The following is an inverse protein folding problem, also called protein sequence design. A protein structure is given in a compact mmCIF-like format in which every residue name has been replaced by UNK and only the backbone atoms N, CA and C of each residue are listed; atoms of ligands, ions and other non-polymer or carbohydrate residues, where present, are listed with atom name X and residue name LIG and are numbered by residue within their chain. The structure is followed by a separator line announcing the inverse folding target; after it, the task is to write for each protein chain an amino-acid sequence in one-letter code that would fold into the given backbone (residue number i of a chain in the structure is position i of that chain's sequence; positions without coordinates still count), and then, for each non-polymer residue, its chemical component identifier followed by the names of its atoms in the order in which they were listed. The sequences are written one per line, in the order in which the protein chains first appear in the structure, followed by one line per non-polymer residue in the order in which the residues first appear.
data_IF_634627878928
#
_entry.id   IF_634627878928
#
_cell.length_a   1.000
_cell.length_b   1.000
_cell.length_c   1.000
_cell.angle_alpha   90.00
_cell.angle_beta   90.00
_cell.angle_gamma   90.00
#
_symmetry.space_group_name_H-M   'P 1'
#
loop_
_entity.id
_entity.type
_entity.pdbx_description
1 polymer ?
#
# COMPACT_ATOMS: atom_id res chain seq x y z
N UNK A 1 10.94 41.62 20.00
CA UNK A 1 10.04 40.82 19.39
C UNK A 1 10.86 39.91 19.02
N UNK A 2 10.63 38.52 19.19
CA UNK A 2 11.39 37.24 19.27
C UNK A 2 10.56 36.83 17.81
N UNK A 3 10.79 36.76 16.54
CA UNK A 3 9.92 35.79 15.90
C UNK A 3 10.30 34.29 15.77
N UNK A 4 9.40 33.36 16.30
CA UNK A 4 9.48 32.32 16.93
C UNK A 4 9.04 31.64 15.26
N UNK A 5 10.36 30.81 14.50
CA UNK A 5 10.70 29.98 13.88
C UNK A 5 9.64 29.00 14.06
N UNK A 6 8.37 28.57 13.32
CA UNK A 6 7.95 27.30 13.67
C UNK A 6 8.48 26.51 12.43
N UNK A 7 9.41 25.43 13.09
CA UNK A 7 9.82 24.10 11.77
C UNK A 7 8.69 23.17 11.76
N UNK A 8 8.68 23.29 10.47
CA UNK A 8 7.39 22.70 10.17
C UNK A 8 8.04 21.00 9.39
N UNK A 9 7.90 20.03 10.28
CA UNK A 9 9.07 18.89 10.09
C UNK A 9 7.52 18.53 9.78
N UNK A 10 7.89 18.45 8.07
CA UNK A 10 7.06 17.58 7.21
C UNK A 10 7.44 15.75 7.46
N UNK A 11 6.24 14.89 8.54
CA UNK A 11 6.12 14.17 8.74
C UNK A 11 6.01 13.47 7.62
N UNK A 12 6.75 13.05 6.69
CA UNK A 12 6.21 12.29 5.39
C UNK A 12 5.98 10.90 5.73
N UNK A 13 4.41 10.13 5.87
CA UNK A 13 3.93 8.91 6.67
C UNK A 13 4.93 8.65 5.96
N UNK A 14 6.33 7.56 7.00
CA UNK A 14 6.83 6.75 6.60
C UNK A 14 6.29 5.24 6.13
N UNK A 15 4.85 4.83 6.07
CA UNK A 15 4.33 3.74 5.85
C UNK A 15 4.39 3.50 4.19
N UNK A 16 4.37 4.90 3.42
CA UNK A 16 3.82 5.10 1.93
C UNK A 16 5.24 4.70 0.96
N UNK A 17 6.33 5.47 2.32
CA UNK A 17 8.09 5.06 2.14
C UNK A 17 8.69 3.69 1.35
N UNK A 18 7.80 2.24 1.93
CA UNK A 18 7.85 1.51 1.42
C UNK A 18 7.49 0.65 0.12
N UNK A 19 6.55 1.62 -0.25
CA UNK A 19 5.95 1.65 -1.42
C UNK A 19 6.12 1.82 -2.51
N UNK A 20 6.66 3.54 -2.23
CA UNK A 20 7.01 3.75 -3.16
C UNK A 20 7.92 4.67 -3.00
N UNK A 21 8.90 4.13 -2.17
CA UNK A 21 10.58 4.69 -2.01
C UNK A 21 11.55 4.64 -3.04
N UNK A 22 11.50 4.62 -4.19
CA UNK A 22 12.94 4.62 -4.72
C UNK A 22 13.76 3.27 -4.88
N UNK A 23 13.89 2.59 -5.45
CA UNK A 23 14.80 1.44 -5.30
C UNK A 23 14.46 0.56 -6.51
N UNK A 24 14.41 1.12 -7.79
CA UNK A 24 15.17 -0.05 -8.80
C UNK A 24 16.21 0.06 -8.89
N UNK A 25 17.07 -0.85 -9.20
CA UNK A 25 18.26 -1.05 -9.51
C UNK A 25 19.10 0.05 -10.14
N UNK A 26 19.85 0.68 -9.78
CA UNK A 26 20.65 1.52 -10.55
C UNK A 26 20.73 0.61 -12.09
N UNK A 27 20.58 1.17 -13.22
CA UNK A 27 21.14 1.33 -14.53
C UNK A 27 22.75 1.30 -14.09
N UNK A 28 23.58 0.47 -13.63
CA UNK A 28 24.86 0.19 -13.90
C UNK A 28 24.87 -0.13 -15.16
N UNK A 29 25.99 0.01 -15.99
CA UNK A 29 26.42 -0.84 -17.28
C UNK A 29 27.03 -0.99 -16.39
N UNK A 30 26.87 -2.74 -16.76
CA UNK A 30 28.66 -3.93 -16.14
C UNK A 30 28.21 -4.62 -17.32
N UNK A 31 28.93 -4.06 -17.97
CA UNK A 31 30.43 -5.24 -18.68
C UNK A 31 29.54 -6.49 -18.81
N UNK A 32 28.82 -7.29 -19.78
CA UNK A 32 29.04 -8.71 -19.75
C UNK A 32 30.51 -9.51 -20.31
N UNK A 33 31.06 -10.22 -18.91
CA UNK A 33 32.11 -10.48 -18.83
C UNK A 33 31.40 -11.84 -18.20
N UNK A 34 31.71 -13.02 -19.30
CA UNK A 34 32.15 -14.44 -19.08
C UNK A 34 32.90 -15.09 -18.80
N UNK A 35 33.29 -15.47 -17.83
CA UNK A 35 34.30 -16.30 -17.04
C UNK A 35 33.88 -17.36 -16.35
N UNK A 36 34.28 -18.44 -17.42
CA UNK A 36 34.17 -19.86 -16.88
C UNK A 36 35.17 -20.63 -15.67
N UNK A 37 34.35 -21.23 -14.81
CA UNK A 37 35.02 -22.27 -14.02
C UNK A 37 34.86 -22.06 -12.52
N UNK A 38 34.58 -23.17 -11.74
CA UNK A 38 34.71 -22.78 -9.98
C UNK A 38 33.71 -23.28 -9.62
N UNK A 39 33.43 -24.69 -9.84
CA UNK A 39 33.00 -25.65 -8.94
C UNK A 39 33.44 -25.86 -6.89
N UNK A 40 32.78 -25.59 -5.97
CA UNK A 40 32.49 -25.26 -4.11
C UNK A 40 33.29 -24.38 -3.25
N UNK A 41 31.79 -24.27 -2.69
CA UNK A 41 31.95 -23.45 -2.07
C UNK A 41 30.43 -23.63 -1.16
N UNK A 42 30.34 -24.25 -0.62
CA UNK A 42 28.25 -24.77 0.29
C UNK A 42 28.51 -23.65 1.28
N UNK A 43 28.20 -21.93 1.11
CA UNK A 43 27.29 -21.14 1.44
C UNK A 43 26.03 -22.03 1.20
N UNK A 44 25.29 -22.26 2.26
CA UNK A 44 23.71 -22.27 2.61
C UNK A 44 23.44 -20.72 1.92
N UNK A 45 22.98 -20.33 0.74
CA UNK A 45 22.52 -18.93 0.43
C UNK A 45 21.32 -19.55 1.19
N UNK A 46 21.19 -18.77 2.62
CA UNK A 46 19.68 -18.41 2.96
C UNK A 46 18.99 -17.27 2.34
N UNK A 47 18.45 -18.77 1.66
CA UNK A 47 17.46 -18.25 0.57
C UNK A 47 16.84 -16.74 0.81
N UNK A 48 17.06 -15.44 0.51
CA UNK A 48 15.97 -14.20 0.52
C UNK A 48 15.24 -14.97 -0.65
N UNK A 49 14.09 -15.38 0.18
CA UNK A 49 12.55 -15.37 -0.52
C UNK A 49 11.67 -14.20 -1.37
N UNK A 50 11.81 -13.89 -2.48
CA UNK A 50 11.01 -12.78 -3.51
C UNK A 50 9.81 -13.16 -2.63
N UNK A 51 9.40 -12.06 -2.56
CA UNK A 51 7.83 -11.77 -1.93
C UNK A 51 6.98 -10.41 -2.77
N UNK A 52 5.77 -10.92 -2.97
CA UNK A 52 4.90 -9.66 -3.03
C UNK A 52 4.55 -8.71 -1.83
N UNK A 53 4.48 -7.62 -2.71
CA UNK A 53 3.95 -7.03 -1.63
C UNK A 53 2.37 -5.82 -2.21
N UNK A 54 1.34 -6.40 -1.11
CA UNK A 54 0.24 -5.63 -1.70
C UNK A 54 -0.83 -4.63 -0.40
N UNK A 55 -1.69 -4.40 -0.92
CA UNK A 55 -2.60 -3.96 -0.26
C UNK A 55 -4.08 -4.98 -0.65
N UNK A 56 -4.94 -5.05 0.77
CA UNK A 56 -5.97 -5.74 0.39
C UNK A 56 -7.13 -5.49 1.23
N UNK A 57 -8.42 -4.56 0.68
CA UNK A 57 -9.52 -4.12 1.59
C UNK A 57 -11.06 -4.66 1.31
N UNK A 58 -11.43 -4.12 2.42
CA UNK A 58 -12.69 -4.72 2.28
C UNK A 58 -13.48 -3.49 3.66
N UNK A 59 -14.61 -2.91 2.67
CA UNK A 59 -15.19 -1.72 3.71
C UNK A 59 -16.44 -1.70 3.36
N UNK A 60 -17.59 -1.51 4.55
CA UNK A 60 -18.77 -0.59 3.90
C UNK A 60 -18.50 0.85 3.49
N UNK A 61 -19.58 0.70 2.39
CA UNK A 61 -19.64 2.22 2.05
C UNK A 61 -20.60 2.65 1.61
N UNK A 62 -20.72 3.73 2.59
CA UNK A 62 -22.57 4.57 1.97
C UNK A 62 -22.24 5.74 1.15
N UNK A 63 -22.64 6.07 -0.10
CA UNK A 63 -22.60 6.57 -1.05
C UNK A 63 -23.46 7.80 -0.75
N UNK A 64 -23.05 9.15 -1.09
CA UNK A 64 -24.37 10.27 -1.16
C UNK A 64 -23.46 11.44 0.21
N UNK A 65 -24.47 12.23 0.48
CA UNK A 65 -24.56 13.13 1.32
C UNK A 65 -24.64 12.99 2.75
N UNK A 66 -23.60 12.77 3.65
CA UNK A 66 -22.98 12.55 4.58
C UNK A 66 -22.46 10.66 4.63
N UNK A 67 -21.53 10.68 3.23
CA UNK A 67 -21.46 9.41 3.16
C UNK A 67 -20.12 9.04 4.03
N UNK A 68 -20.05 7.75 4.84
CA UNK A 68 -19.25 6.57 5.40
C UNK A 68 -18.43 5.87 4.40
N UNK A 69 -16.89 5.53 5.06
CA UNK A 69 -16.12 4.69 4.44
C UNK A 69 -16.12 3.64 5.78
N UNK A 70 -16.05 2.72 6.09
CA UNK A 70 -15.67 2.08 7.74
C UNK A 70 -14.85 0.44 7.00
N UNK A 71 -14.24 0.07 7.22
CA UNK A 71 -13.48 -1.52 6.70
C UNK A 71 -12.01 -1.58 7.04
N UNK A 72 -11.44 -2.29 7.36
CA UNK A 72 -10.34 -2.88 6.97
C UNK A 72 -9.21 -2.62 5.83
N UNK A 73 -7.78 -2.44 6.05
CA UNK A 73 -7.09 -2.49 5.23
C UNK A 73 -5.29 -3.81 5.50
N UNK A 74 -5.02 -4.29 4.68
CA UNK A 74 -4.44 -5.71 4.84
C UNK A 74 -3.40 -5.28 4.01
N UNK A 75 -2.55 -5.06 4.92
CA UNK A 75 -1.07 -4.62 4.34
C UNK A 75 -0.40 -6.15 4.02
N UNK A 76 -0.26 -6.99 2.85
CA UNK A 76 0.20 -8.31 2.78
C UNK A 76 1.91 -8.44 2.34
N UNK A 77 2.52 -9.49 2.67
CA UNK A 77 3.29 -10.08 2.21
C UNK A 77 3.39 -11.35 1.90
N UNK A 78 3.15 -11.62 0.47
CA UNK A 78 2.86 -12.89 -0.22
C UNK A 78 4.23 -13.73 -0.83
N UNK A 79 3.67 -14.62 -0.19
CA UNK A 79 5.15 -15.68 -0.79
C UNK A 79 4.77 -16.12 -2.04
N UNK A 80 5.82 -16.68 -2.97
CA UNK A 80 5.54 -17.23 -4.49
C UNK A 80 4.53 -17.94 -5.18
N UNK A 81 4.13 -19.06 -3.71
CA UNK A 81 3.10 -19.68 -3.73
C UNK A 81 1.93 -19.56 -3.53
N UNK A 82 1.62 -17.89 -3.20
CA UNK A 82 0.53 -17.65 -3.05
C UNK A 82 0.34 -17.66 -1.23
N UNK A 83 1.27 -18.32 -0.64
CA UNK A 83 0.78 -18.00 0.95
C UNK A 83 1.06 -16.67 1.54
N UNK A 84 0.30 -15.65 2.32
CA UNK A 84 0.68 -14.53 3.00
C UNK A 84 1.54 -15.15 4.18
N UNK A 85 2.67 -14.37 3.94
CA UNK A 85 3.67 -14.63 4.98
C UNK A 85 3.98 -13.70 5.96
N UNK A 86 3.26 -12.89 5.87
CA UNK A 86 3.26 -11.57 6.92
C UNK A 86 1.86 -10.46 6.32
N UNK A 87 1.12 -10.38 7.51
CA UNK A 87 -0.29 -9.89 7.23
C UNK A 87 -0.38 -8.15 8.18
N UNK A 88 0.12 -6.92 8.23
CA UNK A 88 -0.39 -6.09 9.00
C UNK A 88 -2.19 -5.49 9.08
N UNK A 89 -2.74 -5.87 9.53
CA UNK A 89 -4.59 -5.13 9.53
C UNK A 89 -4.57 -4.24 9.93
N UNK A 90 -5.21 -2.84 9.35
CA UNK A 90 -5.51 -1.72 9.71
C UNK A 90 -6.96 -1.49 9.84
N UNK A 91 -7.75 -0.96 10.98
CA UNK A 91 -8.80 -0.18 10.43
C UNK A 91 -8.77 0.47 9.89
N UNK A 92 -9.79 1.02 8.30
CA UNK A 92 -9.76 2.93 7.88
C UNK A 92 -11.12 3.03 7.99
N UNK A 93 -11.43 4.27 8.51
CA UNK A 93 -12.38 5.29 8.46
C UNK A 93 -12.15 6.35 7.51
N UNK A 94 -13.65 6.93 7.07
CA UNK A 94 -13.40 8.16 6.69
C UNK A 94 -12.91 9.61 7.60
N UNK A 95 -12.24 10.06 7.13
CA UNK A 95 -11.46 11.37 7.69
C UNK A 95 -12.06 13.00 6.85
N UNK A 96 -13.11 12.43 6.00
CA UNK A 96 -14.07 13.35 5.29
C UNK A 96 -13.58 15.35 5.24
N UNK A 97 -13.46 16.01 4.16
CA UNK A 97 -13.65 15.78 3.13
C UNK A 97 -12.58 14.44 2.07
N UNK A 98 -12.62 14.10 1.01
CA UNK A 98 -11.62 13.90 0.14
C UNK A 98 -10.30 14.94 0.03
N UNK A 99 -9.54 14.32 -0.45
CA UNK A 99 -8.00 15.41 -0.37
C UNK A 99 -8.14 16.15 -1.88
N UNK A 100 -8.35 15.87 -2.87
CA UNK A 100 -9.23 15.93 -4.15
C UNK A 100 -10.63 15.65 -4.62
N UNK A 101 -11.02 16.96 -5.56
CA UNK A 101 -12.42 16.31 -6.51
C UNK A 101 -11.77 15.10 -7.13
N UNK A 102 -12.53 13.81 -7.42
CA UNK A 102 -12.34 12.18 -8.15
C UNK A 102 -13.63 13.04 -9.56
N UNK A 103 -13.03 13.82 -10.64
CA UNK A 103 -13.69 13.87 -12.06
C UNK A 103 -14.15 12.93 -12.51
N UNK A 104 -13.67 11.58 -12.36
CA UNK A 104 -13.48 10.28 -12.96
C UNK A 104 -14.64 8.97 -11.81
N UNK A 105 -14.69 9.14 -10.55
CA UNK A 105 -14.65 8.51 -9.81
C UNK A 105 -16.38 8.80 -9.11
N UNK A 106 -17.34 7.75 -9.20
CA UNK A 106 -18.77 7.24 -8.74
C UNK A 106 -18.58 7.78 -7.36
N UNK A 107 -17.83 7.53 -6.60
CA UNK A 107 -17.47 8.15 -5.25
C UNK A 107 -15.99 8.59 -4.86
N UNK A 108 -15.74 9.58 -3.74
CA UNK A 108 -14.23 9.13 -3.35
C UNK A 108 -14.32 9.79 -1.86
N UNK A 109 -13.30 9.08 -0.89
CA UNK A 109 -13.25 9.31 0.44
C UNK A 109 -11.69 9.64 0.27
N UNK A 110 -11.86 10.74 1.71
CA UNK A 110 -10.37 10.80 2.29
C UNK A 110 -10.36 9.74 4.02
N UNK A 111 -9.61 9.10 3.96
CA UNK A 111 -9.26 7.81 4.70
C UNK A 111 -8.29 7.81 5.80
N UNK A 112 -8.22 7.25 7.11
CA UNK A 112 -7.18 7.00 7.45
C UNK A 112 -7.28 5.88 8.23
N UNK A 113 -5.92 5.09 8.42
CA UNK A 113 -5.81 4.08 9.50
C UNK A 113 -5.41 4.43 10.39
N UNK A 114 -6.15 3.37 11.64
CA UNK A 114 -6.10 2.73 13.52
C UNK A 114 -6.30 1.73 13.73
N UNK A 115 -5.29 1.65 14.86
CA UNK A 115 -5.76 0.62 15.28
C UNK A 115 -4.77 -0.88 14.62
N UNK A 116 -3.75 -0.96 14.12
CA UNK A 116 -2.94 -1.15 13.04
C UNK A 116 -2.48 -2.64 14.01
N UNK A 117 -2.83 -3.93 13.59
CA UNK A 117 -2.09 -4.90 14.40
C UNK A 117 -1.33 -6.07 12.95
N UNK A 118 -0.91 -7.08 13.71
CA UNK A 118 -0.03 -8.35 13.23
C UNK A 118 -1.44 -9.07 13.22
N UNK A 119 -1.88 -9.45 11.89
CA UNK A 119 -2.90 -10.39 11.42
C UNK A 119 -2.61 -11.84 11.37
N UNK A 120 -1.38 -12.19 11.12
CA UNK A 120 -0.06 -13.61 10.23
C UNK A 120 0.34 -12.87 10.54
N UNK A 121 1.76 -13.71 10.68
CA UNK A 121 3.27 -13.36 11.74
C UNK A 121 4.34 -14.94 11.19
N UNK A 122 4.06 -15.40 9.91
CA UNK A 122 5.00 -16.60 9.98
C UNK A 122 6.58 -16.30 9.86
N UNK A 123 6.39 -14.97 8.78
CA UNK A 123 7.25 -14.11 9.11
C UNK A 123 7.21 -12.66 8.74
N UNK A 124 6.78 -11.78 9.06
CA UNK A 124 6.57 -10.98 9.36
C UNK A 124 8.20 -10.43 9.57
N UNK A 125 8.83 -8.85 8.88
CA UNK A 125 9.79 -8.03 9.37
C UNK A 125 9.62 -7.86 10.80
N UNK A 126 10.61 -7.23 11.50
CA UNK A 126 10.51 -6.41 12.70
C UNK A 126 9.76 -5.14 12.18
N UNK A 127 8.60 -4.94 11.82
CA UNK A 127 7.54 -3.75 11.65
C UNK A 127 6.79 -3.75 12.75
N UNK A 128 6.73 -2.32 13.36
CA UNK A 128 6.04 -2.11 14.69
C UNK A 128 4.91 -2.13 13.76
N UNK A 129 3.49 -2.73 13.84
CA UNK A 129 2.20 -2.16 13.43
C UNK A 129 1.52 -0.77 13.40
N UNK A 130 1.93 -0.50 14.56
CA UNK A 130 1.48 0.72 15.10
C UNK A 130 2.28 2.21 13.87
N UNK A 131 3.22 1.64 13.29
CA UNK A 131 3.77 2.88 12.39
C UNK A 131 2.91 2.97 11.14
N UNK A 132 1.80 2.49 10.77
CA UNK A 132 1.10 2.32 9.63
C UNK A 132 -0.53 3.22 10.57
N UNK A 133 -0.52 3.41 11.55
CA UNK A 133 -2.04 4.49 12.14
C UNK A 133 -1.34 5.96 11.63
N UNK A 134 -2.22 6.22 12.12
CA UNK A 134 -2.80 7.46 11.21
C UNK A 134 -2.07 8.56 9.89
N UNK A 135 -2.30 7.01 9.01
CA UNK A 135 -1.69 7.59 7.68
C UNK A 135 -3.12 8.24 6.72
N UNK A 136 -2.79 9.31 6.64
CA UNK A 136 -4.12 10.10 5.99
C UNK A 136 -3.98 9.47 3.97
N UNK A 137 -4.98 9.45 3.60
CA UNK A 137 -4.99 9.06 2.09
C UNK A 137 -6.41 8.82 1.38
N UNK A 138 -6.35 9.19 -0.06
CA UNK A 138 -8.23 8.96 -0.36
C UNK A 138 -7.66 7.66 -1.36
N UNK A 139 -9.08 7.19 -1.70
CA UNK A 139 -9.71 6.31 -1.92
C UNK A 139 -10.86 6.72 -3.11
N UNK A 140 -10.95 6.60 -4.33
CA UNK A 140 -12.30 6.99 -5.09
C UNK A 140 -12.39 5.26 -5.78
N UNK A 141 -13.54 5.43 -6.37
CA UNK A 141 -14.16 4.22 -7.28
C UNK A 141 -14.47 4.34 -8.20
N UNK A 142 -14.55 3.80 -9.20
CA UNK A 142 -15.45 3.93 -10.62
C UNK A 142 -16.14 3.06 -11.50
N UNK A 143 -17.15 2.36 -11.61
CA UNK A 143 -17.49 1.64 -12.56
C UNK A 143 -17.72 1.60 -14.02
N UNK A 144 -17.20 1.16 -15.05
CA UNK A 144 -17.35 0.89 -16.23
C UNK A 144 -18.20 -0.26 -16.63
N UNK A 145 -18.98 -0.79 -16.05
CA UNK A 145 -20.19 -1.70 -16.49
C UNK A 145 -19.57 -3.04 -16.42
N UNK A 146 -18.70 -3.24 -16.85
CA UNK A 146 -18.03 -4.77 -16.64
C UNK A 146 -16.92 -5.11 -15.53
N UNK A 147 -15.94 -4.17 -15.09
CA UNK A 147 -15.37 -4.05 -13.98
C UNK A 147 -15.13 -2.81 -13.48
N UNK A 148 -15.05 -2.96 -11.96
CA UNK A 148 -14.99 -1.43 -11.58
C UNK A 148 -13.46 -1.14 -10.98
N UNK A 149 -13.15 0.23 -11.02
CA UNK A 149 -11.53 0.69 -10.93
C UNK A 149 -11.39 1.02 -9.47
N UNK A 150 -10.54 0.69 -8.58
CA UNK A 150 -10.10 1.47 -7.16
C UNK A 150 -8.82 2.67 -8.00
N UNK A 151 -9.62 3.86 -7.57
CA UNK A 151 -8.08 4.63 -7.73
C UNK A 151 -8.31 5.57 -6.59
N UNK A 152 -6.66 5.41 -6.12
CA UNK A 152 -5.64 6.30 -5.34
C UNK A 152 -5.37 7.33 -5.37
N UNK A 153 -5.14 8.54 -4.61
CA UNK A 153 -5.04 10.09 -4.85
C UNK A 153 -3.57 9.66 -4.88
N UNK A 154 -2.55 10.25 -5.67
CA UNK A 154 -1.31 10.82 -5.19
C UNK A 154 -0.81 12.19 -4.80
N UNK A 155 -1.17 12.42 -3.66
CA UNK A 155 -0.35 13.99 -3.62
C UNK A 155 0.26 14.35 -4.92
N UNK A 156 -0.03 15.64 -5.11
CA UNK A 156 0.57 16.42 -5.82
C UNK A 156 0.44 16.19 -7.50
N UNK A 157 0.58 14.59 -7.98
CA UNK A 157 0.09 14.18 -8.76
C UNK A 157 -1.60 13.46 -9.69
N UNK A 158 -2.53 13.75 -8.26
CA UNK A 158 -4.04 13.49 -8.56
C UNK A 158 -4.42 12.09 -8.44
N UNK A 159 -5.51 11.62 -8.89
CA UNK A 159 -6.09 10.26 -8.60
C UNK A 159 -5.67 9.47 -9.93
N UNK A 160 -4.99 7.94 -9.52
CA UNK A 160 -4.75 7.16 -10.50
C UNK A 160 -5.47 6.11 -10.08
N UNK A 161 -6.12 4.91 -11.40
CA UNK A 161 -6.48 4.50 -11.11
C UNK A 161 -5.44 2.79 -10.87
N UNK A 162 -5.57 2.12 -9.88
CA UNK A 162 -4.68 1.38 -9.15
C UNK A 162 -4.98 -0.11 -9.25
N UNK A 163 -6.01 -0.74 -9.10
CA UNK A 163 -6.20 -2.28 -9.22
C UNK A 163 -7.81 -2.10 -9.72
N UNK A 164 -8.29 -3.41 -9.59
CA UNK A 164 -9.72 -3.97 -10.25
C UNK A 164 -10.15 -3.91 -8.68
N UNK A 165 -11.51 -3.44 -8.20
CA UNK A 165 -12.35 -3.62 -7.51
C UNK A 165 -13.63 -3.77 -7.10
N UNK A 166 -14.38 -4.25 -6.67
CA UNK A 166 -16.00 -4.82 -6.55
C UNK A 166 -16.29 -4.00 -5.69
N UNK A 167 -17.47 -3.08 -5.80
CA UNK A 167 -18.85 -2.90 -5.13
C UNK A 167 -20.43 -2.90 -5.62
N UNK A 168 -21.01 -3.78 -4.84
CA UNK A 168 -21.89 -4.29 -4.72
C UNK A 168 -23.13 -2.93 -4.36
N UNK A 169 -22.78 -2.04 -4.11
CA UNK A 169 -23.23 -0.66 -3.41
C UNK A 169 -23.28 -0.08 -2.37
N UNK A 170 -22.70 -1.00 -1.53
CA UNK A 170 -23.01 -1.29 -0.11
C UNK A 170 -21.47 -1.75 0.58
N UNK A 171 -21.10 -2.48 -0.09
CA UNK A 171 -19.75 -2.76 0.04
C UNK A 171 -18.66 -3.10 -1.30
N UNK A 172 -17.56 -2.23 -0.98
CA UNK A 172 -16.21 -2.38 -1.23
C UNK A 172 -14.82 -3.01 -1.31
N UNK A 173 -14.38 -3.48 -2.15
CA UNK A 173 -13.42 -4.65 -2.05
C UNK A 173 -12.49 -4.44 -2.79
N UNK A 174 -11.15 -4.86 -2.51
CA UNK A 174 -10.03 -4.75 -4.08
C UNK A 174 -8.85 -5.55 -3.32
N UNK A 175 -7.98 -6.02 -4.25
CA UNK A 175 -6.75 -6.36 -4.31
C UNK A 175 -5.73 -5.83 -4.90
N UNK A 176 -4.39 -4.88 -4.26
CA UNK A 176 -3.62 -4.51 -4.85
C UNK A 176 -2.50 -4.58 -5.07
N UNK A 177 -1.84 -5.77 -5.90
CA UNK A 177 -0.11 -6.04 -5.44
C UNK A 177 0.58 -4.75 -5.80
N UNK A 178 1.48 -4.14 -5.53
CA UNK A 178 1.95 -2.93 -5.35
C UNK A 178 3.78 -2.93 -5.75
N UNK A 179 3.89 -4.35 -5.19
CA UNK A 179 5.84 -4.51 -5.48
C UNK A 179 6.18 -5.57 -5.37
N UNK A 180 7.31 -6.03 -5.70
CA UNK A 180 8.19 -7.34 -5.11
C UNK A 180 9.45 -7.06 -4.81
N UNK A 181 9.32 -7.25 -3.07
CA UNK A 181 10.21 -7.10 -2.11
C UNK A 181 11.14 -8.41 -2.29
N UNK A 182 11.75 -8.23 -1.27
CA UNK A 182 12.69 -9.39 -0.47
C UNK A 182 12.83 -9.35 1.07
N UNK A 183 12.27 -10.74 2.06
CA UNK A 183 12.95 -10.25 3.24
C UNK A 183 14.01 -10.85 3.75
N UNK A 184 14.64 -10.23 4.54
CA UNK A 184 15.22 -10.48 5.13
C UNK A 184 15.41 -10.26 6.62
#
# INVERSE_FOLDING_TARGET
MTRSMISLTLVCSSALLFACGRGGPPEGEGSLGGGDGGADGGGTDTGIAPVIVGLRGSAEVVVGLGGSYTGTEDLYYQSLDGSDVCVVRSEVTNTSPPPALCASCDWAFGLSTANSTVAESSACPTLDPSDFDGADFGYGYADFGKYGVMYYYYTGYGWYGVAYADFDGSTFSYDWPINYAYLY
#
